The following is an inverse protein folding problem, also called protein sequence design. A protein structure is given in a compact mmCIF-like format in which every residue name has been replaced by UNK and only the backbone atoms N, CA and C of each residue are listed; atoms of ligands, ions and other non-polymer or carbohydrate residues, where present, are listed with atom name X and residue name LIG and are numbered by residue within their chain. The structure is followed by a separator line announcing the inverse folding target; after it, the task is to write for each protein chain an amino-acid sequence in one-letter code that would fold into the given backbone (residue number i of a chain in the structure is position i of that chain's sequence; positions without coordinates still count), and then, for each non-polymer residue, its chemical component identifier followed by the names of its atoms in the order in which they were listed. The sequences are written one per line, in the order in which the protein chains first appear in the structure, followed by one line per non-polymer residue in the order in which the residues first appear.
data_IF_210967899774
#
_entry.id   IF_210967899774
#
_cell.length_a   1.000
_cell.length_b   1.000
_cell.length_c   1.000
_cell.angle_alpha   90.00
_cell.angle_beta   90.00
_cell.angle_gamma   90.00
#
_symmetry.space_group_name_H-M   'P 1'
#
loop_
_entity.id
_entity.type
_entity.pdbx_description
1 polymer ?
#
# COMPACT_ATOMS: atom_id res chain seq x y z
N UNK A 1 -28.48 -12.29 -29.74
CA UNK A 1 -26.95 -11.43 -29.21
C UNK A 1 -26.15 -11.31 -29.74
N UNK A 2 -25.91 -9.51 -30.01
CA UNK A 2 -25.12 -9.22 -31.01
C UNK A 2 -23.86 -9.99 -30.61
N UNK A 3 -22.74 -10.78 -31.89
CA UNK A 3 -21.16 -11.00 -31.73
C UNK A 3 -20.64 -10.03 -31.35
N UNK A 4 -20.03 -9.94 -30.64
CA UNK A 4 -18.55 -9.50 -30.26
C UNK A 4 -17.40 -9.06 -30.84
N UNK A 5 -17.35 -7.74 -31.44
CA UNK A 5 -16.60 -7.61 -32.48
C UNK A 5 -15.21 -8.29 -31.89
N UNK A 6 -13.67 -8.25 -33.12
CA UNK A 6 -12.68 -9.42 -33.21
C UNK A 6 -11.87 -8.63 -31.85
N UNK A 7 -11.84 -7.34 -32.06
CA UNK A 7 -10.89 -6.44 -31.15
C UNK A 7 -11.30 -6.52 -29.65
N UNK A 8 -12.41 -7.35 -29.09
CA UNK A 8 -12.91 -7.66 -27.95
C UNK A 8 -12.34 -7.89 -27.45
N UNK A 9 -12.11 -9.17 -28.51
CA UNK A 9 -11.34 -10.78 -27.70
C UNK A 9 -9.79 -10.88 -27.54
N UNK A 10 -9.29 -9.30 -28.92
CA UNK A 10 -7.64 -9.23 -28.43
C UNK A 10 -7.48 -8.07 -27.15
N UNK A 11 -8.35 -7.49 -27.32
CA UNK A 11 -8.20 -6.82 -26.37
C UNK A 11 -8.91 -7.17 -24.56
N UNK A 12 -9.43 -8.12 -24.44
CA UNK A 12 -9.86 -9.04 -23.42
C UNK A 12 -8.62 -9.80 -22.93
N UNK A 13 -7.93 -10.66 -23.97
CA UNK A 13 -6.51 -11.57 -23.88
C UNK A 13 -5.89 -10.70 -23.18
N UNK A 14 -5.33 -9.43 -24.04
CA UNK A 14 -4.22 -8.34 -23.27
C UNK A 14 -4.50 -8.04 -21.95
N UNK A 15 -5.65 -7.64 -21.89
CA UNK A 15 -6.16 -7.24 -20.71
C UNK A 15 -5.96 -8.56 -19.60
N UNK A 16 -6.27 -9.81 -19.70
CA UNK A 16 -5.96 -10.84 -18.99
C UNK A 16 -4.75 -11.22 -18.62
N UNK A 17 -3.69 -11.01 -19.74
CA UNK A 17 -2.27 -11.37 -19.45
C UNK A 17 -1.91 -10.10 -18.32
N UNK A 18 -2.12 -8.87 -18.76
CA UNK A 18 -1.89 -7.73 -18.16
C UNK A 18 -2.12 -8.31 -16.28
N UNK A 19 -3.39 -8.60 -16.17
CA UNK A 19 -3.85 -8.96 -14.78
C UNK A 19 -3.17 -10.02 -14.23
N UNK A 20 -2.71 -10.96 -15.15
CA UNK A 20 -2.09 -11.93 -14.50
C UNK A 20 -0.64 -11.63 -14.22
N UNK A 21 0.19 -10.49 -15.25
CA UNK A 21 1.44 -10.18 -14.88
C UNK A 21 1.34 -9.23 -13.62
N UNK A 22 0.38 -8.48 -13.62
CA UNK A 22 0.29 -7.02 -12.16
C UNK A 22 0.13 -8.02 -11.01
N UNK A 23 -0.98 -8.93 -10.62
CA UNK A 23 -1.42 -10.05 -10.03
C UNK A 23 -0.17 -11.06 -9.33
N UNK A 24 0.35 -11.56 -10.19
CA UNK A 24 1.11 -12.70 -10.51
C UNK A 24 1.78 -12.78 -9.26
N UNK A 25 2.55 -11.78 -8.59
CA UNK A 25 3.55 -11.87 -7.60
C UNK A 25 2.96 -12.06 -6.14
N UNK A 26 1.84 -11.27 -5.99
CA UNK A 26 0.56 -11.32 -5.28
C UNK A 26 0.10 -13.21 -4.90
N UNK A 27 -0.18 -13.74 -6.32
CA UNK A 27 -1.15 -14.85 -6.51
C UNK A 27 0.17 -16.09 -6.09
N UNK A 28 0.90 -15.92 -6.19
CA UNK A 28 2.33 -16.74 -5.88
C UNK A 28 2.94 -16.52 -4.32
N UNK A 29 2.51 -15.59 -3.41
CA UNK A 29 2.69 -15.41 -2.39
C UNK A 29 1.98 -15.82 -1.64
N UNK A 30 0.24 -15.59 -1.80
CA UNK A 30 -0.98 -16.44 -1.43
C UNK A 30 -1.01 -18.01 -2.12
N UNK A 31 0.11 -18.70 -2.72
CA UNK A 31 0.03 -20.06 -2.94
C UNK A 31 1.11 -20.50 -2.12
N UNK A 32 2.07 -19.86 -1.94
CA UNK A 32 3.63 -20.06 -1.15
C UNK A 32 2.61 -20.17 0.16
N UNK A 33 1.70 -19.30 0.69
CA UNK A 33 1.04 -19.10 2.15
C UNK A 33 0.35 -20.48 2.60
N UNK A 34 0.01 -21.11 1.81
CA UNK A 34 -0.10 -22.46 1.84
C UNK A 34 0.65 -23.76 2.00
N UNK A 35 2.20 -23.38 2.70
CA UNK A 35 3.09 -24.73 2.30
C UNK A 35 2.77 -25.16 3.99
N UNK A 36 3.43 -26.31 4.29
CA UNK A 36 3.99 -27.44 5.31
C UNK A 36 4.49 -26.39 5.77
N UNK A 37 5.02 -26.69 7.43
CA UNK A 37 5.88 -26.37 8.45
C UNK A 37 7.33 -26.59 7.10
N UNK A 38 7.66 -27.26 6.57
CA UNK A 38 8.98 -27.25 6.08
C UNK A 38 9.01 -26.43 4.86
N UNK A 39 8.03 -25.79 4.40
CA UNK A 39 8.21 -24.77 3.14
C UNK A 39 8.67 -23.73 3.09
N UNK A 40 9.39 -23.37 2.01
CA UNK A 40 10.42 -21.98 1.77
C UNK A 40 9.34 -21.05 1.09
N UNK A 41 10.01 -20.16 1.08
CA UNK A 41 9.88 -18.85 -0.20
C UNK A 41 10.12 -19.31 -1.90
N UNK A 42 9.78 -20.15 -1.97
CA UNK A 42 10.28 -20.48 -3.43
C UNK A 42 9.35 -21.69 -4.04
N UNK A 43 9.02 -22.07 -5.15
CA UNK A 43 8.58 -23.18 -5.54
C UNK A 43 9.90 -24.19 -6.27
N UNK A 44 9.81 -25.48 -6.05
CA UNK A 44 8.17 -26.33 -5.71
C UNK A 44 7.90 -26.15 -4.17
N UNK A 45 6.41 -26.38 -3.63
CA UNK A 45 6.02 -26.33 -2.78
C UNK A 45 6.14 -28.03 -2.10
N UNK A 46 6.29 -27.38 -0.80
CA UNK A 46 6.86 -28.79 0.13
C UNK A 46 5.25 -28.87 1.03
N UNK A 47 4.42 -29.65 0.25
CA UNK A 47 3.50 -29.83 1.20
C UNK A 47 2.46 -28.99 0.81
N UNK A 48 0.98 -28.97 1.15
CA UNK A 48 -0.34 -28.19 0.96
C UNK A 48 -0.92 -29.00 2.44
N UNK A 49 -0.93 -26.90 3.33
CA UNK A 49 -1.22 -27.34 4.43
C UNK A 49 -2.00 -25.52 5.36
N UNK A 50 -2.28 -25.81 6.55
CA UNK A 50 -3.12 -24.46 6.52
C UNK A 50 -2.13 -23.93 7.88
N UNK A 51 -1.03 -24.42 7.81
CA UNK A 51 -0.44 -24.37 9.14
C UNK A 51 0.02 -23.28 9.50
N UNK A 52 0.77 -22.02 8.64
CA UNK A 52 1.32 -21.03 8.58
C UNK A 52 -0.33 -20.49 9.09
N UNK A 53 -1.65 -20.16 8.54
CA UNK A 53 -2.65 -19.53 8.81
C UNK A 53 -3.39 -20.10 10.21
N UNK A 54 -2.86 -20.99 10.70
CA UNK A 54 -3.22 -21.38 12.22
C UNK A 54 -2.19 -20.74 12.78
N UNK A 55 -0.49 -20.58 12.74
CA UNK A 55 0.32 -19.98 13.01
C UNK A 55 0.05 -18.58 13.61
N UNK A 56 -0.27 -17.20 12.59
CA UNK A 56 -1.13 -16.43 12.68
C UNK A 56 -1.76 -16.45 13.82
N UNK A 57 -2.27 -17.13 14.51
CA UNK A 57 -3.46 -16.73 15.41
C UNK A 57 -2.88 -17.23 17.06
N UNK A 58 -1.72 -17.59 16.73
CA UNK A 58 -0.94 -18.32 17.72
C UNK A 58 0.01 -17.05 18.61
N UNK A 59 0.05 -17.86 19.48
CA UNK A 59 1.74 -16.54 19.85
C UNK A 59 2.65 -16.92 19.40
N UNK A 60 3.29 -15.45 18.52
CA UNK A 60 3.93 -15.82 17.72
C UNK A 60 5.05 -15.75 18.33
N UNK A 61 6.61 -16.54 18.81
CA UNK A 61 7.55 -16.29 19.18
C UNK A 61 8.53 -15.03 18.78
N UNK A 62 8.28 -14.26 17.80
CA UNK A 62 8.98 -12.87 17.52
C UNK A 62 8.21 -11.68 17.66
N UNK A 63 6.81 -11.78 17.76
CA UNK A 63 6.23 -10.59 18.27
C UNK A 63 4.23 -10.81 17.86
N UNK A 64 3.83 -9.50 18.37
CA UNK A 64 2.78 -9.61 18.58
C UNK A 64 1.80 -8.64 17.02
N UNK A 65 1.93 -9.75 16.18
CA UNK A 65 0.92 -9.49 14.88
C UNK A 65 -0.55 -8.85 15.01
N UNK A 66 -1.04 -9.30 15.57
CA UNK A 66 -2.64 -8.66 15.95
C UNK A 66 -2.63 -6.88 16.28
N UNK A 67 -1.68 -6.68 18.03
CA UNK A 67 -1.29 -6.14 18.33
C UNK A 67 -0.78 -4.56 17.36
N UNK A 68 0.44 -5.02 15.96
CA UNK A 68 1.16 -4.44 15.03
C UNK A 68 -0.47 -4.22 13.73
N UNK A 69 -1.20 -5.07 13.44
CA UNK A 69 -2.13 -4.44 12.61
C UNK A 69 -3.44 -3.66 13.38
N UNK A 70 -4.13 -3.88 14.66
CA UNK A 70 -4.15 -2.68 14.67
C UNK A 70 -3.81 -1.48 15.27
N UNK A 71 -2.99 -1.12 15.36
CA UNK A 71 -1.72 -0.26 15.55
C UNK A 71 -1.75 0.49 13.75
N UNK A 72 -1.41 -0.37 12.78
CA UNK A 72 -1.45 0.37 11.79
C UNK A 72 -2.26 0.19 11.03
N UNK A 73 -3.81 -0.18 11.64
CA UNK A 73 -4.81 0.12 10.75
C UNK A 73 -5.41 1.48 11.32
N UNK A 74 -5.37 1.58 12.97
CA UNK A 74 -6.25 2.47 13.46
C UNK A 74 -4.85 4.08 12.54
N UNK A 75 -3.91 3.51 12.54
CA UNK A 75 -2.58 4.89 12.42
C UNK A 75 -3.08 5.45 10.46
N UNK A 76 -3.39 4.61 9.92
CA UNK A 76 -3.99 4.53 8.71
C UNK A 76 -5.24 4.97 8.20
N UNK A 77 -6.16 4.82 8.91
CA UNK A 77 -7.19 5.28 9.71
C UNK A 77 -7.53 6.98 9.66
N UNK A 78 -6.49 7.30 10.75
CA UNK A 78 -6.32 8.52 11.64
C UNK A 78 -5.80 9.35 10.05
N UNK A 79 -4.56 8.31 9.48
CA UNK A 79 -3.91 9.96 8.93
C UNK A 79 -4.83 9.76 7.41
N UNK A 80 -5.31 8.57 7.34
CA UNK A 80 -6.48 8.80 5.53
C UNK A 80 -7.40 10.55 5.63
N UNK A 81 -8.06 10.23 7.32
CA UNK A 81 -9.09 11.11 7.72
C UNK A 81 -8.38 12.60 7.71
N UNK A 82 -7.67 12.64 8.46
CA UNK A 82 -6.05 14.17 8.37
C UNK A 82 -6.11 14.52 7.50
N UNK A 83 -5.52 13.82 6.36
CA UNK A 83 -5.20 13.97 4.44
C UNK A 83 -6.40 14.40 3.96
N UNK A 84 -8.18 13.43 3.89
CA UNK A 84 -8.95 13.93 3.55
C UNK A 84 -9.71 15.04 3.59
N UNK A 85 -9.47 15.70 5.05
CA UNK A 85 -10.22 17.18 5.19
C UNK A 85 -9.56 17.96 5.15
N UNK A 86 -7.90 17.62 5.48
CA UNK A 86 -6.93 18.87 4.69
C UNK A 86 -6.69 19.06 3.30
N UNK A 87 -6.72 17.94 2.50
CA UNK A 87 -6.54 17.97 1.47
C UNK A 87 -7.86 18.32 0.22
N UNK A 88 -9.08 18.39 0.85
CA UNK A 88 -10.69 18.74 0.24
C UNK A 88 -10.33 19.87 1.11
N UNK A 89 -10.26 20.54 1.91
CA UNK A 89 -10.19 22.16 2.56
C UNK A 89 -9.54 23.02 1.72
N UNK A 90 -8.12 22.45 1.62
CA UNK A 90 -7.01 23.00 0.92
C UNK A 90 -7.29 23.19 -0.94
N UNK A 91 -7.80 22.18 -1.44
CA UNK A 91 -8.33 22.71 -2.79
C UNK A 91 -9.69 23.08 -3.37
N UNK A 92 -10.51 23.33 -2.10
CA UNK A 92 -11.63 24.37 -2.17
C UNK A 92 -11.29 25.47 -1.81
N UNK A 93 -10.25 25.91 -0.90
CA UNK A 93 -9.19 27.09 -1.20
C UNK A 93 -9.23 27.54 -2.07
N UNK A 94 -8.24 27.13 -3.21
CA UNK A 94 -7.68 26.99 -4.33
C UNK A 94 -8.97 27.57 -5.25
N UNK A 95 -10.53 27.19 -5.41
CA UNK A 95 -11.31 27.50 -6.14
C UNK A 95 -11.23 29.28 -6.14
N UNK A 96 -11.11 30.00 -5.49
CA UNK A 96 -10.74 31.18 -5.12
C UNK A 96 -9.06 31.93 -5.24
N UNK A 97 -8.79 32.66 -6.28
CA UNK A 97 -8.08 33.73 -5.85
C UNK A 97 -7.48 33.93 -4.75
N UNK A 98 -6.69 33.82 -4.20
CA UNK A 98 -6.33 34.26 -2.53
C UNK A 98 -4.90 34.97 -2.93
N UNK A 99 -4.49 36.27 -2.25
CA UNK A 99 -2.98 36.35 -2.58
C UNK A 99 -2.05 35.28 -1.94
N UNK A 100 -1.06 35.22 -2.26
CA UNK A 100 -0.23 34.39 -2.24
C UNK A 100 -0.30 32.63 -3.07
N UNK A 101 -1.43 32.83 -2.94
CA UNK A 101 -1.76 31.21 -3.85
C UNK A 101 -0.91 30.50 -5.04
N UNK A 102 -0.04 31.13 -5.67
CA UNK A 102 1.10 31.04 -6.43
C UNK A 102 2.38 30.17 -5.47
N UNK A 103 2.67 30.91 -4.37
CA UNK A 103 3.99 30.52 -3.53
C UNK A 103 3.63 29.36 -2.81
N UNK A 104 1.83 29.34 -2.28
CA UNK A 104 1.72 27.92 -1.77
C UNK A 104 1.56 26.85 -2.73
N UNK A 105 1.44 27.62 -4.25
CA UNK A 105 1.01 26.34 -4.73
C UNK A 105 2.29 25.85 -5.96
N UNK A 106 3.37 26.39 -5.59
CA UNK A 106 4.76 26.20 -5.99
C UNK A 106 5.49 25.30 -4.93
N UNK A 107 5.37 25.97 -3.44
CA UNK A 107 5.73 25.06 -2.17
C UNK A 107 5.09 23.67 -2.46
N UNK A 108 3.61 23.03 -2.40
CA UNK A 108 2.81 22.04 -2.25
C UNK A 108 3.62 20.99 -4.00
N UNK A 109 3.82 21.75 -5.14
CA UNK A 109 4.82 20.68 -5.99
C UNK A 109 6.03 20.75 -6.03
N UNK A 110 6.75 21.26 -4.72
CA UNK A 110 8.19 21.50 -4.57
C UNK A 110 7.77 20.17 -3.50
N UNK A 111 7.09 20.22 -2.75
CA UNK A 111 7.13 18.60 -1.66
C UNK A 111 7.31 17.68 -2.12
N UNK A 112 5.94 17.32 -3.14
CA UNK A 112 5.64 16.48 -3.77
C UNK A 112 6.74 15.72 -4.92
N UNK A 113 7.30 16.86 -5.00
CA UNK A 113 8.87 15.90 -5.55
C UNK A 113 10.21 15.45 -5.04
N UNK A 114 9.94 16.48 -3.90
CA UNK A 114 11.25 15.73 -2.76
C UNK A 114 11.10 14.53 -2.54
N UNK A 115 12.13 13.89 -2.66
CA UNK A 115 12.46 12.11 -2.28
C UNK A 115 11.45 12.22 -0.67
N UNK A 116 10.88 10.84 -0.31
CA UNK A 116 10.45 10.62 0.77
C UNK A 116 11.44 10.08 1.81
N UNK A 117 12.52 9.25 1.22
CA UNK A 117 13.47 9.15 2.16
C UNK A 117 14.40 10.76 2.87
N UNK A 118 14.26 11.69 2.29
CA UNK A 118 15.12 12.86 2.67
C UNK A 118 13.35 13.33 4.46
N UNK A 119 12.31 13.30 3.81
CA UNK A 119 11.58 13.81 4.61
C UNK A 119 11.76 12.51 5.81
N UNK A 120 11.66 11.20 5.49
CA UNK A 120 11.51 10.15 6.89
C UNK A 120 13.26 10.04 7.59
N UNK A 121 13.83 10.82 6.73
CA UNK A 121 15.13 10.93 7.68
C UNK A 121 15.20 12.11 8.76
N UNK A 122 14.54 13.34 7.47
CA UNK A 122 14.33 15.11 8.78
C UNK A 122 13.33 14.50 9.71
N UNK A 123 12.20 13.66 9.90
CA UNK A 123 11.11 13.58 11.18
C UNK A 123 11.87 12.66 11.91
N UNK A 124 13.06 11.73 11.59
CA UNK A 124 13.84 10.77 12.45
C UNK A 124 14.44 11.88 13.57
N UNK A 125 15.43 12.96 12.90
CA UNK A 125 16.28 13.75 13.44
C UNK A 125 15.14 14.38 14.57
N UNK A 126 14.57 14.95 13.65
CA UNK A 126 13.39 16.57 14.70
C UNK A 126 13.03 15.13 15.67
N UNK A 127 12.86 13.96 15.78
CA UNK A 127 12.27 13.18 17.07
C UNK A 127 13.03 12.59 17.91
N UNK A 128 14.38 12.47 17.21
CA UNK A 128 15.14 12.24 18.12
C UNK A 128 15.62 13.24 18.73
N UNK A 129 16.05 14.55 18.36
CA UNK A 129 16.04 15.89 18.89
C UNK A 129 15.21 16.14 19.94
N UNK A 130 13.93 16.07 19.97
CA UNK A 130 13.35 16.47 20.89
C UNK A 130 12.53 15.31 21.75
N UNK A 131 13.82 14.39 21.77
CA UNK A 131 13.27 12.96 22.94
C UNK A 131 12.59 12.47 22.88
N UNK A 132 11.90 12.52 21.88
CA UNK A 132 10.63 11.37 20.84
C UNK A 132 11.37 10.20 20.70
#
# INVERSE_FOLDING_TARGET
MEQRPRSFYFLAAFFILFLIFLYGPTFTIGILSFQGPEGGLTFPMRGVSLHWFRELFQQQAVGDIWGSFGRSFVLGVMVMIATVVISVMGGLAFRKRFPGSGAVFYLIITSLVIPSILISLGVGLIFSQAGL
#
